data_IF_570373844029
#
_entry.id   IF_570373844029
#
_cell.length_a   1.000
_cell.length_b   1.000
_cell.length_c   1.000
_cell.angle_alpha   90.00
_cell.angle_beta   90.00
_cell.angle_gamma   90.00
#
_symmetry.space_group_name_H-M   'P 1'
#
loop_
_entity.id
_entity.type
_entity.pdbx_description
1 polymer ?
#
# COMPACT_ATOMS: atom_id res chain seq x y z
N UNK A 1 -12.47 -13.72 -1.19
CA UNK A 1 -13.04 -12.37 -1.04
C UNK A 1 -12.10 -11.19 -0.94
N UNK A 2 -11.67 -10.34 -0.04
CA UNK A 2 -10.79 -9.19 0.12
C UNK A 2 -9.66 -9.50 -0.73
N UNK A 3 -9.05 -10.52 -0.86
CA UNK A 3 -7.82 -10.45 -1.63
C UNK A 3 -8.02 -10.48 -3.42
N UNK A 4 -9.42 -11.12 -3.70
CA UNK A 4 -9.82 -11.29 -4.76
C UNK A 4 -10.25 -9.73 -5.37
N UNK A 5 -10.88 -9.00 -4.51
CA UNK A 5 -10.89 -7.43 -4.77
C UNK A 5 -9.93 -6.75 -4.82
N UNK A 6 -8.13 -7.04 -4.50
CA UNK A 6 -7.31 -6.41 -4.57
C UNK A 6 -6.70 -6.39 -5.75
N UNK A 7 -7.63 -7.57 -6.11
CA UNK A 7 -6.65 -8.20 -7.43
C UNK A 7 -7.19 -7.55 -8.53
N UNK A 8 -8.67 -7.48 -8.63
CA UNK A 8 -9.50 -7.05 -9.54
C UNK A 8 -8.93 -5.00 -9.76
N UNK A 9 -8.59 -4.57 -8.71
CA UNK A 9 -8.13 -3.38 -8.48
C UNK A 9 -6.97 -3.56 -8.83
N UNK A 10 -5.96 -3.81 -8.46
CA UNK A 10 -4.99 -3.98 -9.01
C UNK A 10 -4.60 -4.18 -10.75
N UNK A 11 -5.59 -5.47 -11.33
CA UNK A 11 -5.38 -5.05 -12.54
C UNK A 11 -6.44 -4.32 -13.11
N UNK A 12 -6.67 -2.98 -12.75
CA UNK A 12 -7.60 -2.07 -13.68
C UNK A 12 -6.71 -1.17 -13.75
N UNK A 13 -6.47 -0.50 -15.29
CA UNK A 13 -5.14 0.82 -15.43
C UNK A 13 -5.85 1.54 -15.21
N UNK A 14 -7.55 2.18 -14.60
CA UNK A 14 -7.95 3.08 -14.44
C UNK A 14 -7.76 3.61 -12.71
N UNK A 15 -7.70 2.43 -11.94
CA UNK A 15 -7.15 2.92 -10.75
C UNK A 15 -5.86 3.20 -10.78
N UNK A 16 -5.32 4.34 -10.05
CA UNK A 16 -3.90 4.74 -10.03
C UNK A 16 -3.19 3.81 -8.30
N UNK A 17 -4.22 3.92 -7.94
CA UNK A 17 -3.79 3.47 -6.17
C UNK A 17 -5.24 3.07 -5.11
N UNK A 18 -4.35 1.98 -4.16
CA UNK A 18 -5.42 1.48 -3.24
C UNK A 18 -4.89 1.80 -2.19
N UNK A 19 -5.83 1.69 -0.88
CA UNK A 19 -5.51 2.26 0.13
C UNK A 19 -6.37 1.52 1.10
N UNK A 20 -5.95 0.77 2.12
CA UNK A 20 -6.48 -0.58 3.01
C UNK A 20 -6.39 -0.10 4.56
N UNK A 21 -7.61 0.42 4.88
CA UNK A 21 -7.61 0.87 6.01
C UNK A 21 -7.46 -0.02 7.66
N UNK A 22 -6.37 0.23 8.39
CA UNK A 22 -5.87 -0.71 9.82
C UNK A 22 -7.06 -0.22 10.86
N UNK A 23 -6.81 -0.76 11.73
CA UNK A 23 -6.94 -2.77 11.60
C UNK A 23 -8.09 -3.52 11.06
N UNK A 24 -7.45 -4.36 10.90
CA UNK A 24 -8.68 -5.50 9.91
C UNK A 24 -9.09 -6.14 10.89
N UNK A 25 -10.35 -6.94 10.21
CA UNK A 25 -11.18 -7.78 11.19
C UNK A 25 -10.24 -8.71 11.65
N UNK A 26 -10.71 -9.14 12.45
CA UNK A 26 -9.59 -10.49 13.04
C UNK A 26 -10.18 -11.59 12.20
N UNK A 27 -8.89 -12.61 12.53
CA UNK A 27 -9.02 -13.17 10.97
C UNK A 27 -8.32 -13.43 9.65
N UNK A 28 -8.34 -11.68 9.29
CA UNK A 28 -7.59 -11.53 8.07
C UNK A 28 -6.38 -11.31 8.09
N UNK A 29 -5.45 -11.83 7.34
CA UNK A 29 -3.35 -11.54 7.92
C UNK A 29 -3.61 -10.15 6.86
N UNK A 30 -3.32 -9.02 7.74
CA UNK A 30 -2.64 -7.85 7.50
C UNK A 30 -1.59 -7.84 6.46
N UNK A 31 -0.21 -8.56 6.61
CA UNK A 31 0.79 -8.77 6.13
C UNK A 31 0.37 -9.22 4.53
N UNK A 32 -0.42 -10.52 4.23
CA UNK A 32 -0.43 -10.97 2.83
C UNK A 32 -1.65 -9.84 2.07
N UNK A 33 -2.34 -9.04 3.27
CA UNK A 33 -3.26 -7.77 2.24
C UNK A 33 -2.73 -6.82 1.64
N UNK A 34 -1.47 -6.26 2.54
CA UNK A 34 -0.55 -5.01 2.42
C UNK A 34 0.61 -5.99 1.07
N UNK A 35 1.17 -7.02 0.96
CA UNK A 35 1.83 -7.85 0.17
C UNK A 35 1.03 -7.96 -1.23
N UNK A 36 -0.38 -7.86 -1.28
CA UNK A 36 -1.21 -7.81 -2.20
C UNK A 36 -1.19 -7.29 -3.17
N UNK A 37 -1.11 -5.59 -3.00
CA UNK A 37 -1.30 -4.33 -3.15
C UNK A 37 -0.11 -4.34 -4.14
N UNK A 38 0.16 -3.90 -5.61
CA UNK A 38 1.00 -3.52 -6.14
C UNK A 38 1.67 -2.41 -5.65
N UNK A 39 3.19 -2.43 -5.48
CA UNK A 39 3.34 -1.57 -5.18
C UNK A 39 3.71 0.37 -5.62
N UNK A 40 3.41 -0.41 -6.78
CA UNK A 40 3.18 1.27 -8.00
C UNK A 40 1.46 1.83 -7.95
N UNK A 41 0.92 0.89 -7.07
CA UNK A 41 -0.25 1.03 -6.41
C UNK A 41 -0.67 1.56 -4.74
N UNK A 42 0.41 1.27 -3.77
CA UNK A 42 0.11 1.19 -2.64
C UNK A 42 0.63 2.46 -1.83
N UNK A 43 -0.18 3.29 -2.09
CA UNK A 43 -0.67 5.17 -1.87
C UNK A 43 -0.05 5.13 -0.14
N UNK A 44 -0.53 4.17 0.17
CA UNK A 44 -0.06 4.17 2.27
C UNK A 44 1.47 3.63 2.14
N UNK A 45 2.25 3.14 1.31
CA UNK A 45 3.35 2.73 1.37
C UNK A 45 3.94 1.66 2.51
N UNK A 46 3.18 0.80 2.92
CA UNK A 46 3.45 -0.28 3.59
C UNK A 46 3.52 -1.16 3.06
N UNK A 47 3.69 -1.82 1.54
CA UNK A 47 3.97 -2.60 0.63
C UNK A 47 5.45 -2.98 1.09
N UNK A 48 6.14 -4.11 1.40
CA UNK A 48 8.05 -4.08 1.74
C UNK A 48 8.51 -3.98 0.92
N UNK A 49 8.31 -3.50 0.01
CA UNK A 49 8.93 -2.68 -1.37
C UNK A 49 9.18 -1.68 -1.00
N UNK A 50 7.91 -1.00 -1.11
CA UNK A 50 7.97 0.72 -0.62
C UNK A 50 9.05 1.09 0.55
N UNK A 51 8.12 0.31 1.43
CA UNK A 51 9.33 0.55 3.05
C UNK A 51 10.98 0.23 2.80
N UNK A 52 11.18 -0.79 1.24
CA UNK A 52 12.70 -1.08 2.04
C UNK A 52 12.94 -0.21 0.97
N UNK A 53 12.69 0.70 0.47
CA UNK A 53 13.10 1.74 -0.78
C UNK A 53 12.50 2.84 -0.18
N UNK A 54 12.09 3.48 1.12
CA UNK A 54 11.97 4.28 1.63
C UNK A 54 13.25 3.82 3.07
N UNK A 55 13.48 3.27 3.43
CA UNK A 55 14.99 2.55 3.87
C UNK A 55 16.22 3.33 3.57
N UNK A 56 16.25 2.90 2.05
CA UNK A 56 17.28 3.10 1.04
C UNK A 56 17.15 4.27 1.05
N UNK A 57 16.62 5.54 1.34
CA UNK A 57 16.44 6.94 0.99
C UNK A 57 15.92 6.66 -0.44
N UNK A 58 15.46 6.15 -1.23
CA UNK A 58 15.22 6.30 -2.49
C UNK A 58 13.47 5.82 -3.21
N UNK A 59 12.39 6.41 -2.59
CA UNK A 59 11.56 6.28 -2.49
C UNK A 59 10.59 6.74 -3.53
N UNK A 60 9.39 5.64 -4.09
CA UNK A 60 8.90 5.87 -5.80
C UNK A 60 8.22 6.61 -5.74
N UNK A 61 6.74 6.06 -4.37
CA UNK A 61 5.85 6.33 -3.92
C UNK A 61 6.08 6.48 -2.34
N UNK A 62 5.83 8.00 -1.72
CA UNK A 62 5.83 8.68 -0.25
C UNK A 62 4.72 8.11 0.39
N UNK A 63 4.92 7.35 1.20
CA UNK A 63 3.77 7.44 2.01
C UNK A 63 3.26 8.52 2.53
N UNK A 64 1.60 8.70 2.68
CA UNK A 64 0.95 9.86 2.73
C UNK A 64 1.11 10.54 4.09
N UNK A 65 1.19 9.93 5.09
CA UNK A 65 0.91 10.31 6.72
C UNK A 65 2.76 11.07 7.28
N UNK A 66 3.70 10.55 6.61
CA UNK A 66 5.14 11.00 7.09
C UNK A 66 5.20 12.34 6.12
N UNK A 67 4.76 12.35 4.92
CA UNK A 67 5.27 13.18 4.06
C UNK A 67 4.09 14.59 4.11
N UNK A 68 3.14 14.36 5.10
CA UNK A 68 2.84 15.52 5.26
C UNK A 68 3.03 16.23 6.62
N UNK A 69 3.71 15.25 7.63
CA UNK A 69 4.32 16.16 9.05
C UNK A 69 5.47 16.66 8.19
N UNK A 70 6.41 16.21 7.32
CA UNK A 70 7.79 16.83 6.58
C UNK A 70 7.26 18.27 6.20
N UNK A 71 6.23 18.28 5.66
CA UNK A 71 5.84 19.61 4.69
C UNK A 71 5.59 20.59 5.41
N UNK A 72 4.66 20.07 6.71
CA UNK A 72 4.25 21.25 7.95
C UNK A 72 5.34 21.97 8.98
#
# INVERSE_FOLDING_TARGET
ELLELIDALNADNTIDGILVHLPLPAGIDNVKVLERIHPDKDVDGFHPYNVGRLCQRAPRLRPCTPRGIVTL
#
